data_IF_821099036905
#
_entry.id   IF_821099036905
#
_cell.length_a   1.000
_cell.length_b   1.000
_cell.length_c   1.000
_cell.angle_alpha   90.00
_cell.angle_beta   90.00
_cell.angle_gamma   90.00
#
_symmetry.space_group_name_H-M   'P 1'
#
loop_
_entity.id
_entity.type
_entity.pdbx_description
1 polymer ?
#
# COMPACT_ATOMS: atom_id res chain seq x y z
N UNK A 1 11.71 8.77 -5.59
CA UNK A 1 11.23 9.10 -7.07
C UNK A 1 11.57 10.64 -7.56
N UNK A 2 11.24 11.57 -6.44
CA UNK A 2 11.55 13.02 -6.61
C UNK A 2 12.65 13.43 -6.90
N UNK A 3 14.14 12.89 -6.39
CA UNK A 3 15.10 12.78 -6.19
C UNK A 3 15.87 12.64 -8.12
N UNK A 4 15.20 11.51 -9.06
CA UNK A 4 15.08 11.52 -10.20
C UNK A 4 14.36 12.22 -11.31
N UNK A 5 13.63 13.12 -10.55
CA UNK A 5 12.92 14.16 -11.21
C UNK A 5 13.37 15.48 -11.65
N UNK A 6 14.38 15.86 -10.80
CA UNK A 6 15.73 16.97 -10.74
C UNK A 6 17.20 16.67 -11.49
N UNK A 7 17.40 15.21 -11.90
CA UNK A 7 18.79 15.13 -12.86
C UNK A 7 18.79 15.99 -13.84
N UNK A 8 19.70 16.60 -13.89
CA UNK A 8 20.19 17.38 -15.71
C UNK A 8 19.40 16.02 -16.64
N UNK A 9 20.03 14.81 -16.18
CA UNK A 9 19.32 14.26 -17.64
C UNK A 9 18.26 13.92 -18.16
N UNK A 10 17.10 14.43 -16.44
CA UNK A 10 15.78 13.98 -17.23
C UNK A 10 15.24 15.74 -17.93
N UNK A 11 15.98 16.11 -17.19
CA UNK A 11 15.51 18.12 -17.66
C UNK A 11 15.76 18.01 -19.00
N UNK A 12 17.04 17.57 -18.77
CA UNK A 12 17.41 17.87 -20.56
C UNK A 12 17.02 16.95 -21.56
N UNK A 13 16.35 15.47 -20.84
CA UNK A 13 16.11 14.86 -22.31
C UNK A 13 14.42 15.28 -22.37
N UNK A 14 13.87 16.00 -21.53
CA UNK A 14 12.25 16.29 -21.68
C UNK A 14 12.24 18.21 -21.95
N UNK A 15 13.52 18.62 -22.09
CA UNK A 15 13.40 20.03 -22.84
C UNK A 15 13.35 20.94 -21.43
N UNK A 16 13.56 20.87 -20.64
CA UNK A 16 13.60 21.76 -19.51
C UNK A 16 12.02 22.03 -19.06
N UNK A 17 10.99 21.41 -18.31
CA UNK A 17 9.91 21.03 -18.37
C UNK A 17 9.53 22.60 -17.02
N UNK A 18 8.71 22.59 -17.93
CA UNK A 18 7.82 23.93 -16.48
C UNK A 18 8.08 23.40 -15.33
N UNK A 19 7.90 24.45 -14.58
CA UNK A 19 7.60 23.47 -13.01
C UNK A 19 6.11 23.26 -12.72
N UNK A 20 5.35 23.69 -13.37
CA UNK A 20 3.89 23.29 -13.13
C UNK A 20 3.81 21.79 -13.93
N UNK A 21 4.14 21.45 -14.87
CA UNK A 21 4.34 19.61 -15.97
C UNK A 21 5.52 18.94 -14.00
N UNK A 22 6.75 19.71 -14.02
CA UNK A 22 7.18 18.96 -13.06
C UNK A 22 6.12 18.75 -11.35
N UNK A 23 5.42 19.78 -11.18
CA UNK A 23 4.35 19.61 -10.02
C UNK A 23 3.59 18.61 -10.54
N UNK A 24 2.62 18.64 -11.50
CA UNK A 24 1.21 17.66 -12.02
C UNK A 24 2.09 16.19 -11.90
N UNK A 25 3.38 16.07 -12.58
CA UNK A 25 4.13 14.63 -12.49
C UNK A 25 4.26 13.97 -10.95
N UNK A 26 4.44 15.28 -10.17
CA UNK A 26 4.64 15.12 -8.38
C UNK A 26 3.11 14.57 -8.23
N UNK A 27 2.31 15.38 -8.13
CA UNK A 27 1.13 15.33 -7.96
C UNK A 27 -0.10 13.86 -8.65
N UNK A 28 0.50 13.54 -9.95
CA UNK A 28 0.01 12.79 -10.33
C UNK A 28 -0.52 10.95 -9.48
N UNK A 29 0.55 11.07 -8.82
CA UNK A 29 0.83 9.36 -7.90
C UNK A 29 0.07 9.82 -6.70
N UNK A 30 -0.49 11.30 -6.11
CA UNK A 30 -1.05 11.23 -4.96
C UNK A 30 -2.62 11.64 -5.62
N UNK A 31 -2.98 11.69 -6.49
CA UNK A 31 -4.49 11.94 -7.35
C UNK A 31 -4.61 10.42 -7.14
N UNK A 32 -3.97 9.54 -8.11
CA UNK A 32 -4.13 8.02 -8.03
C UNK A 32 -4.24 7.41 -7.02
N UNK A 33 -3.74 7.41 -5.82
CA UNK A 33 -3.87 6.67 -4.82
C UNK A 33 -5.16 7.35 -4.01
N UNK A 34 -5.59 8.45 -4.20
CA UNK A 34 -6.92 8.96 -3.76
C UNK A 34 -8.07 7.91 -3.83
N UNK A 35 -8.05 7.72 -5.46
CA UNK A 35 -8.88 6.73 -6.15
C UNK A 35 -8.66 5.45 -5.86
N UNK A 36 -7.47 4.72 -6.27
CA UNK A 36 -7.39 3.57 -5.00
C UNK A 36 -7.10 3.21 -3.92
N UNK A 37 -7.38 3.97 -3.07
CA UNK A 37 -8.06 3.94 -1.30
C UNK A 37 -9.29 3.91 -1.48
N UNK A 38 -10.06 5.14 -2.21
CA UNK A 38 -11.71 4.84 -2.45
C UNK A 38 -12.25 3.72 -2.81
N UNK A 39 -11.33 2.85 -3.88
CA UNK A 39 -11.55 1.59 -4.59
C UNK A 39 -11.47 0.73 -3.29
N UNK A 40 -9.99 0.91 -2.77
CA UNK A 40 -9.92 -0.96 -2.08
C UNK A 40 -11.03 -1.69 -1.07
N UNK A 41 -11.59 -0.62 -0.52
CA UNK A 41 -12.57 -1.25 0.50
C UNK A 41 -13.82 -2.18 -0.54
N UNK A 42 -14.22 -1.61 -1.88
CA UNK A 42 -15.20 -2.72 -2.30
C UNK A 42 -14.42 -3.76 -3.05
N UNK A 43 -13.56 -3.23 -3.60
CA UNK A 43 -12.15 -4.56 -4.19
C UNK A 43 -12.22 -5.85 -3.06
N UNK A 44 -11.40 -5.12 -2.36
CA UNK A 44 -11.30 -6.20 -1.00
C UNK A 44 -12.27 -6.92 -0.20
N UNK A 45 -12.91 -6.22 0.06
CA UNK A 45 -14.85 -6.91 0.74
C UNK A 45 -14.89 -8.54 -0.51
N UNK A 46 -14.99 -8.08 -2.10
CA UNK A 46 -15.17 -9.08 -2.99
C UNK A 46 -13.88 -10.16 -2.86
N UNK A 47 -13.07 -10.07 -3.65
CA UNK A 47 -11.71 -10.83 -3.45
C UNK A 47 -10.83 -10.98 -2.38
N UNK A 48 -10.96 -10.50 -1.00
CA UNK A 48 -10.06 -10.75 -0.24
C UNK A 48 -9.10 -9.57 0.10
N UNK A 49 -8.62 -9.67 0.98
CA UNK A 49 -7.19 -8.76 1.40
C UNK A 49 -5.71 -8.86 0.25
N UNK A 50 -5.27 -10.23 0.27
CA UNK A 50 -4.13 -11.01 0.06
C UNK A 50 -4.63 -10.60 -1.37
N UNK A 51 -5.69 -11.04 -2.15
CA UNK A 51 -6.08 -11.00 -3.38
C UNK A 51 -6.23 -9.97 -4.16
N UNK A 52 -6.31 -8.77 -3.41
CA UNK A 52 -6.59 -7.58 -3.66
C UNK A 52 -5.26 -6.77 -3.78
N UNK A 53 -4.12 -7.01 -2.68
CA UNK A 53 -2.98 -6.62 -3.30
C UNK A 53 -2.70 -7.01 -4.39
N UNK A 54 -2.60 -8.44 -4.65
CA UNK A 54 -2.05 -9.02 -5.66
C UNK A 54 -2.31 -8.41 -7.32
N UNK A 55 -4.09 -7.81 -7.09
CA UNK A 55 -5.10 -7.14 -8.15
C UNK A 55 -3.67 -5.83 -8.42
N UNK A 56 -3.36 -5.44 -7.36
CA UNK A 56 -2.78 -4.04 -7.21
C UNK A 56 -1.54 -3.97 -7.59
N UNK A 57 -0.66 -5.18 -7.40
CA UNK A 57 0.66 -5.29 -8.04
C UNK A 57 0.91 -5.26 -9.90
N UNK A 58 -0.90 -6.07 -10.05
CA UNK A 58 -0.43 -6.24 -11.86
C UNK A 58 -0.64 -4.43 -12.25
N UNK A 59 -1.50 -3.68 -11.78
CA UNK A 59 -1.29 -2.51 -11.87
C UNK A 59 -0.30 -2.01 -11.74
N UNK A 60 0.88 -1.94 -10.73
CA UNK A 60 2.10 -1.48 -10.82
C UNK A 60 2.88 -1.77 -11.82
N UNK A 61 3.08 -3.26 -12.46
CA UNK A 61 3.86 -3.51 -13.58
C UNK A 61 3.13 -2.73 -14.73
N UNK A 62 2.16 -2.73 -14.90
CA UNK A 62 1.34 -1.64 -15.90
C UNK A 62 2.26 -0.07 -15.92
N UNK A 63 2.01 0.31 -15.11
CA UNK A 63 2.10 1.42 -14.70
C UNK A 63 3.65 1.89 -14.68
N UNK A 64 4.54 1.08 -14.09
CA UNK A 64 6.05 0.92 -14.22
C UNK A 64 6.62 0.25 -15.69
N UNK A 65 6.01 -0.32 -16.51
CA UNK A 65 6.69 -0.32 -17.64
C UNK A 65 5.74 0.72 -18.58
N UNK A 66 4.73 1.41 -18.41
CA UNK A 66 4.50 2.78 -19.14
C UNK A 66 5.60 3.53 -18.59
N UNK A 67 6.06 3.99 -17.67
CA UNK A 67 6.90 4.98 -17.37
C UNK A 67 8.47 4.94 -17.25
N UNK A 68 8.54 3.55 -17.77
CA UNK A 68 10.51 3.08 -18.12
C UNK A 68 10.20 2.98 -19.82
N UNK A 69 9.61 3.18 -20.57
CA UNK A 69 9.09 3.29 -21.73
C UNK A 69 8.58 4.45 -22.51
N UNK A 70 8.50 5.33 -21.20
CA UNK A 70 7.78 7.12 -21.75
C UNK A 70 8.76 7.70 -22.48
N UNK A 71 7.95 8.36 -23.34
CA UNK A 71 8.75 9.27 -24.57
C UNK A 71 8.58 11.12 -24.10
N UNK A 72 6.93 11.08 -23.37
CA UNK A 72 6.28 12.09 -23.40
C UNK A 72 6.03 12.15 -21.71
N UNK A 73 5.51 13.42 -21.62
CA UNK A 73 4.79 13.83 -20.42
C UNK A 73 3.47 12.94 -20.04
N UNK A 74 2.99 13.38 -20.72
CA UNK A 74 1.62 12.95 -20.80
C UNK A 74 1.68 10.98 -20.62
N UNK A 75 2.33 10.32 -21.11
CA UNK A 75 3.02 8.69 -20.39
C UNK A 75 3.16 8.58 -19.38
N UNK A 76 4.17 9.86 -19.20
CA UNK A 76 4.64 9.56 -17.22
C UNK A 76 3.66 9.96 -16.72
N UNK A 77 2.49 10.86 -16.38
CA UNK A 77 1.55 10.77 -15.78
C UNK A 77 0.72 9.58 -15.91
N UNK A 78 0.40 9.50 -16.75
CA UNK A 78 -0.50 8.05 -17.19
C UNK A 78 -0.31 7.39 -16.16
N UNK A 79 1.38 6.81 -16.51
CA UNK A 79 2.08 5.74 -15.53
C UNK A 79 2.44 6.04 -13.92
N UNK A 80 2.33 7.27 -13.46
CA UNK A 80 2.25 7.58 -12.30
C UNK A 80 0.76 7.33 -11.82
N UNK A 81 0.13 8.13 -12.09
CA UNK A 81 -1.69 7.69 -11.63
C UNK A 81 -2.09 5.87 -11.44
N UNK A 82 -1.46 5.34 -12.84
CA UNK A 82 -1.19 4.00 -12.58
C UNK A 82 -1.02 3.68 -11.08
N UNK A 83 0.55 3.94 -10.94
CA UNK A 83 1.00 3.12 -9.79
C UNK A 83 0.12 3.86 -8.84
N UNK A 84 -0.14 5.58 -8.70
CA UNK A 84 -0.62 6.05 -7.31
C UNK A 84 -1.90 5.34 -7.38
N UNK A 85 -2.53 4.67 -8.03
CA UNK A 85 -3.61 3.85 -7.93
C UNK A 85 -3.66 2.40 -7.16
N UNK A 86 -2.53 1.75 -7.46
CA UNK A 86 -1.80 0.73 -6.86
C UNK A 86 -1.23 0.92 -5.23
N UNK A 87 -0.46 2.16 -5.05
CA UNK A 87 0.11 2.84 -3.74
C UNK A 87 -1.51 3.00 -3.05
N UNK A 88 -2.42 3.28 -3.31
CA UNK A 88 -3.88 3.96 -2.89
C UNK A 88 -4.18 2.32 -2.45
N UNK A 89 -4.11 1.53 -2.78
CA UNK A 89 -5.06 -0.02 -3.12
C UNK A 89 -3.98 -0.65 -1.70
N UNK A 90 -2.46 -0.64 -1.97
CA UNK A 90 -1.81 -1.61 -0.90
C UNK A 90 -1.20 -0.46 0.15
N UNK A 91 -1.67 0.64 0.52
CA UNK A 91 -1.33 1.12 1.90
C UNK A 91 -2.94 1.02 2.59
N UNK A 92 -3.94 0.90 1.51
CA UNK A 92 -4.67 0.85 2.41
C UNK A 92 -5.06 -0.71 3.32
N UNK A 93 -5.09 -2.13 2.24
CA UNK A 93 -4.82 -2.63 2.27
C UNK A 93 -4.12 -4.15 2.92
N UNK A 94 -2.30 -3.39 3.12
CA UNK A 94 -1.79 -4.02 3.55
C UNK A 94 -1.64 -4.49 5.28
N UNK A 95 -2.06 -3.08 5.77
CA UNK A 95 -1.84 -2.88 7.53
C UNK A 95 -3.49 -4.01 7.95
N UNK A 96 -4.32 -3.06 7.18
CA UNK A 96 -5.92 -4.06 7.56
C UNK A 96 -5.22 -6.07 7.57
N UNK A 97 -4.69 -6.59 6.51
CA UNK A 97 -4.16 -7.92 6.23
C UNK A 97 -2.91 -8.24 7.69
N UNK A 98 -2.08 -7.24 7.48
CA UNK A 98 -1.63 -7.68 8.79
C UNK A 98 -1.91 -7.99 10.09
N UNK A 99 -2.55 -6.92 10.31
CA UNK A 99 -3.40 -7.14 11.64
C UNK A 99 -4.49 -8.16 11.81
N UNK A 100 -5.10 -8.57 10.66
CA UNK A 100 -6.12 -9.34 10.37
C UNK A 100 -5.17 -11.39 10.70
N UNK A 101 -3.94 -11.10 10.27
CA UNK A 101 -3.23 -12.38 10.02
C UNK A 101 -2.15 -12.71 11.54
N UNK A 102 -2.22 -11.00 12.22
CA UNK A 102 -1.16 -11.24 13.10
C UNK A 102 -2.14 -11.53 14.89
N UNK A 103 -1.01 -12.44 15.63
CA UNK A 103 -1.34 -12.74 16.76
C UNK A 103 -1.78 -11.44 17.57
N UNK A 104 -2.83 -11.46 18.60
CA UNK A 104 -3.30 -10.02 19.21
C UNK A 104 -1.79 -9.31 19.94
N UNK A 105 -1.37 -10.23 20.58
CA UNK A 105 -0.27 -9.61 20.95
C UNK A 105 0.88 -8.82 20.02
N UNK A 106 0.93 -9.71 19.28
CA UNK A 106 1.91 -9.19 18.20
C UNK A 106 1.82 -8.06 17.18
N UNK A 107 0.18 -7.35 17.26
CA UNK A 107 -0.13 -6.71 16.23
C UNK A 107 0.54 -5.45 16.23
N UNK A 108 0.97 -4.82 17.13
CA UNK A 108 1.49 -3.22 17.42
C UNK A 108 3.09 -3.52 16.70
N UNK A 109 3.36 -4.42 16.94
CA UNK A 109 5.31 -5.17 16.48
C UNK A 109 5.20 -5.50 15.33
N UNK A 110 4.27 -5.59 14.31
CA UNK A 110 3.97 -5.95 13.16
C UNK A 110 3.91 -4.82 12.64
N UNK A 111 3.16 -3.87 12.95
CA UNK A 111 3.01 -2.15 12.01
C UNK A 111 3.83 -1.94 12.68
N UNK A 112 4.95 -2.01 13.54
CA UNK A 112 6.15 -1.51 13.39
C UNK A 112 7.27 -1.59 12.53
N UNK A 113 6.95 -2.83 12.48
CA UNK A 113 7.82 -3.63 11.16
C UNK A 113 7.61 -3.11 9.47
N UNK A 114 6.19 -2.74 9.24
CA UNK A 114 6.25 -2.87 8.31
C UNK A 114 6.39 -1.28 7.68
N UNK A 115 6.20 -0.50 8.68
CA UNK A 115 7.01 1.18 8.89
C UNK A 115 8.20 1.12 8.54
N UNK A 116 9.29 0.20 9.56
CA UNK A 116 10.44 0.37 9.56
C UNK A 116 10.83 -0.20 7.89
N UNK A 117 9.84 -1.41 7.75
CA UNK A 117 9.91 -1.73 6.01
C UNK A 117 9.78 -0.79 4.74
N UNK A 118 8.87 0.28 4.75
CA UNK A 118 8.56 1.22 4.07
C UNK A 118 9.62 2.40 3.81
N UNK A 119 10.63 2.31 5.39
CA UNK A 119 11.55 3.53 5.47
C UNK A 119 12.78 2.68 4.44
N UNK A 120 13.39 1.74 5.01
CA UNK A 120 14.46 0.66 3.97
C UNK A 120 13.81 0.86 2.86
N UNK A 121 12.95 0.78 2.49
CA UNK A 121 12.52 0.56 0.88
C UNK A 121 12.67 2.21 0.20
N UNK A 122 12.52 3.28 1.21
CA UNK A 122 13.15 4.68 1.10
C UNK A 122 14.63 4.53 0.46
N UNK A 123 15.31 4.27 1.98
CA UNK A 123 16.25 4.62 1.73
C UNK A 123 17.26 3.54 0.74
N UNK A 124 17.03 2.25 0.24
CA UNK A 124 17.36 1.69 -0.82
C UNK A 124 17.62 2.17 -2.35
N UNK A 125 15.87 2.73 -1.93
CA UNK A 125 15.84 4.02 -3.86
C UNK A 125 16.54 4.98 -3.61
N UNK A 126 17.19 5.63 -2.82
CA UNK A 126 17.77 6.61 -2.38
C UNK A 126 18.97 6.21 -3.01
N UNK A 127 19.68 5.28 -2.88
CA UNK A 127 20.97 4.86 -3.09
C UNK A 127 20.96 4.39 -4.11
N UNK A 128 19.98 3.92 -4.92
CA UNK A 128 19.51 3.17 -6.79
C UNK A 128 19.79 4.73 -7.17
N UNK A 129 19.10 5.88 -6.53
CA UNK A 129 18.74 7.03 -7.76
C UNK A 129 20.22 7.72 -7.52
N UNK A 130 20.80 7.66 -6.41
CA UNK A 130 22.04 8.23 -6.62
C UNK A 130 23.24 7.61 -7.63
N UNK A 131 23.36 6.22 -7.03
CA UNK A 131 24.17 5.57 -8.28
C UNK A 131 23.42 5.64 -9.96
N UNK A 132 22.10 5.59 -10.16
CA UNK A 132 22.13 6.00 -11.43
C UNK A 132 22.04 7.14 -12.16
N UNK A 133 22.17 8.52 -11.35
CA UNK A 133 22.56 9.57 -11.55
C UNK A 133 24.24 9.80 -12.00
N UNK A 134 24.67 8.88 -11.79
CA UNK A 134 26.39 8.92 -12.63
C UNK A 134 26.39 7.95 -14.00
N UNK A 135 24.73 7.37 -14.51
CA UNK A 135 24.74 7.16 -15.72
C UNK A 135 24.70 7.84 -16.90
N UNK A 136 25.31 8.09 -17.68
CA UNK A 136 25.02 9.53 -18.66
C UNK A 136 23.08 8.74 -19.61
N UNK A 137 22.38 9.73 -19.91
CA UNK A 137 21.47 9.59 -20.98
C UNK A 137 20.45 9.44 -19.88
N UNK A 138 19.39 8.58 -21.15
CA UNK A 138 17.85 8.92 -20.73
C UNK A 138 18.02 7.39 -20.53
N UNK A 139 18.88 6.23 -19.77
CA UNK A 139 19.64 4.82 -18.89
C UNK A 139 19.27 5.29 -17.74
N UNK A 140 19.98 6.46 -16.97
CA UNK A 140 19.73 6.53 -16.17
C UNK A 140 18.46 6.43 -15.40
N UNK A 141 17.41 7.83 -15.40
CA UNK A 141 15.70 7.50 -14.97
C UNK A 141 15.55 6.32 -15.37
N UNK A 142 15.57 5.75 -16.56
CA UNK A 142 14.94 4.32 -16.75
C UNK A 142 14.91 3.26 -16.11
N UNK A 143 16.42 3.13 -16.01
CA UNK A 143 17.14 2.01 -14.97
C UNK A 143 16.25 2.29 -14.01
N UNK A 144 16.61 3.35 -12.87
CA UNK A 144 16.28 3.73 -11.64
C UNK A 144 14.60 3.16 -11.54
N UNK A 145 13.87 3.50 -12.66
CA UNK A 145 12.26 3.23 -12.52
C UNK A 145 12.36 1.98 -12.83
N UNK A 146 12.97 1.07 -13.88
CA UNK A 146 12.90 -0.38 -14.13
C UNK A 146 13.76 -1.30 -13.07
N UNK A 147 13.93 -0.46 -11.71
CA UNK A 147 14.81 -1.28 -10.57
C UNK A 147 13.52 -1.81 -9.92
N UNK A 148 12.24 -0.67 -9.72
CA UNK A 148 11.17 -1.18 -9.10
C UNK A 148 10.00 -2.42 -9.64
N UNK A 149 10.48 -3.10 -10.76
CA UNK A 149 10.00 -4.18 -10.51
C UNK A 149 10.33 -5.58 -9.91
N UNK A 150 11.64 -5.52 -9.84
CA UNK A 150 12.61 -6.89 -8.96
C UNK A 150 11.49 -6.38 -7.65
N UNK A 151 11.28 -5.62 -6.50
CA UNK A 151 10.74 -6.19 -5.31
C UNK A 151 9.12 -5.90 -5.82
N UNK A 152 8.37 -5.85 -6.71
CA UNK A 152 6.84 -6.06 -7.19
C UNK A 152 7.02 -7.78 -7.27
N UNK A 153 8.10 -8.24 -8.61
CA UNK A 153 7.86 -9.50 -8.82
C UNK A 153 7.93 -10.44 -7.38
N UNK A 154 8.68 -10.32 -6.71
CA UNK A 154 9.16 -10.88 -5.47
C UNK A 154 7.96 -11.28 -4.80
N UNK A 155 7.07 -9.89 -4.80
CA UNK A 155 5.81 -9.59 -3.83
C UNK A 155 4.73 -10.49 -4.66
N UNK A 156 4.49 -10.34 -5.93
CA UNK A 156 3.57 -11.08 -6.83
C UNK A 156 3.87 -12.77 -6.58
N UNK A 157 4.76 -13.47 -6.62
CA UNK A 157 5.55 -14.67 -6.25
C UNK A 157 5.41 -15.00 -4.87
N UNK A 158 5.89 -14.47 -3.45
CA UNK A 158 5.40 -14.46 -2.69
C UNK A 158 4.21 -14.45 -1.73
N UNK A 159 3.39 -13.32 -2.26
CA UNK A 159 1.83 -13.19 -2.13
C UNK A 159 1.02 -14.90 -1.65
N UNK A 160 1.12 -15.65 -2.94
CA UNK A 160 0.29 -16.68 -2.93
C UNK A 160 0.88 -17.84 -1.86
N UNK A 161 1.72 -17.62 -1.52
CA UNK A 161 2.01 -19.05 -0.11
C UNK A 161 1.46 -18.17 0.84
N UNK A 162 1.15 -16.61 1.39
CA UNK A 162 0.42 -16.10 2.65
C UNK A 162 -0.66 -16.54 2.70
N UNK A 163 -0.97 -17.31 3.59
CA UNK A 163 -2.54 -17.42 4.10
C UNK A 163 -3.52 -15.78 3.54
N UNK A 164 -4.71 -16.77 3.19
CA UNK A 164 -6.18 -15.83 3.30
C UNK A 164 -6.19 -14.95 4.62
N UNK A 165 -6.72 -13.64 4.68
CA UNK A 165 -7.21 -13.80 5.63
C UNK A 165 -8.57 -14.41 6.70
N UNK A 166 -8.21 -15.19 8.11
CA UNK A 166 -9.93 -15.43 8.58
C UNK A 166 -10.64 -14.74 8.30
N UNK A 167 -10.86 -13.16 8.57
CA UNK A 167 -11.93 -12.75 8.93
C UNK A 167 -12.70 -12.76 7.49
N UNK A 168 -12.07 -12.60 6.60
CA UNK A 168 -12.46 -12.36 5.05
C UNK A 168 -13.11 -13.75 4.66
N UNK A 169 -12.87 -15.30 4.89
CA UNK A 169 -13.15 -16.37 4.81
C UNK A 169 -14.23 -16.17 5.13
N UNK A 170 -14.43 -15.78 6.59
CA UNK A 170 -15.97 -16.37 7.46
C UNK A 170 -16.99 -15.13 6.35
N UNK A 171 -16.37 -13.97 6.52
CA UNK A 171 -17.65 -13.18 5.94
C UNK A 171 -18.03 -13.43 4.53
N UNK A 172 -17.33 -14.72 3.93
CA UNK A 172 -17.54 -14.83 2.71
C UNK A 172 -18.59 -16.39 2.68
N UNK A 173 -18.61 -17.08 4.10
CA UNK A 173 -19.17 -18.39 4.65
C UNK A 173 -18.09 -20.00 4.39
N UNK A 174 -16.66 -19.05 4.28
CA UNK A 174 -16.09 -20.51 4.33
C UNK A 174 -15.40 -20.75 5.41
N UNK A 175 -16.54 -21.06 6.49
CA UNK A 175 -15.55 -20.99 7.65
C UNK A 175 -14.60 -22.24 7.82
N UNK A 176 -14.90 -22.97 7.71
CA UNK A 176 -14.34 -24.25 7.64
C UNK A 176 -12.68 -24.22 7.63
N UNK A 177 -12.25 -23.61 6.12
CA UNK A 177 -10.77 -23.02 5.93
C UNK A 177 -10.45 -21.65 6.77
N UNK A 178 -11.46 -20.84 7.63
CA UNK A 178 -11.33 -19.35 8.19
C UNK A 178 -10.63 -20.52 9.25
N UNK A 179 -11.42 -21.10 10.34
CA UNK A 179 -10.89 -21.93 11.48
C UNK A 179 -9.35 -22.69 11.12
N UNK A 180 -9.39 -23.37 10.07
CA UNK A 180 -8.15 -24.03 9.57
C UNK A 180 -6.59 -23.19 9.68
N UNK A 181 -7.11 -22.05 9.29
CA UNK A 181 -6.08 -20.80 9.04
C UNK A 181 -5.81 -20.30 9.94
N UNK A 182 -6.86 -19.94 11.08
CA UNK A 182 -6.78 -19.24 12.07
C UNK A 182 -6.19 -20.29 13.31
N UNK A 183 -6.37 -21.83 13.42
CA UNK A 183 -5.58 -22.88 13.98
C UNK A 183 -3.79 -22.71 13.69
N UNK A 184 -3.51 -22.59 11.92
CA UNK A 184 -2.65 -22.39 11.51
C UNK A 184 -1.36 -21.43 11.93
N UNK A 185 -2.16 -19.78 12.15
CA UNK A 185 -1.77 -18.82 12.69
C UNK A 185 -1.33 -19.09 14.07
N UNK A 186 -2.16 -19.46 15.31
CA UNK A 186 -2.30 -19.08 16.24
C UNK A 186 -1.64 -20.43 17.33
N UNK A 187 -2.22 -21.79 16.65
CA UNK A 187 -1.88 -23.01 17.35
C UNK A 187 -1.08 -23.76 16.78
N UNK A 188 -0.41 -23.62 15.78
CA UNK A 188 0.54 -24.68 15.38
C UNK A 188 -0.65 -25.98 14.10
N UNK A 189 -2.15 -25.27 13.70
CA UNK A 189 -2.71 -26.10 12.97
C UNK A 189 -3.85 -27.27 14.35
N UNK A 190 -3.67 -26.53 15.44
CA UNK A 190 -4.76 -27.17 16.48
C UNK A 190 -5.62 -26.59 16.70
N UNK A 191 -7.34 -27.32 16.26
CA UNK A 191 -8.46 -26.06 15.71
C UNK A 191 -8.93 -25.71 17.22
N UNK A 192 -8.77 -26.87 18.04
CA UNK A 192 -9.21 -27.42 19.43
C UNK A 192 -8.71 -26.79 20.34
N UNK A 193 -7.86 -25.38 20.28
CA UNK A 193 -6.76 -24.83 21.13
C UNK A 193 -8.22 -23.90 21.76
N UNK A 194 -8.23 -23.54 23.18
CA UNK A 194 -8.90 -22.45 23.47
C UNK A 194 -8.50 -21.17 23.21
N UNK A 195 -7.28 -20.54 22.56
CA UNK A 195 -7.20 -19.24 21.71
C UNK A 195 -7.94 -19.34 20.57
N UNK A 196 -7.64 -20.05 19.79
CA UNK A 196 -8.24 -20.49 18.24
C UNK A 196 -10.16 -20.36 18.36
N UNK A 197 -10.40 -20.92 19.43
CA UNK A 197 -12.27 -20.61 19.37
C UNK A 197 -12.13 -19.80 20.48
N UNK A 198 -11.82 -19.00 21.24
CA UNK A 198 -12.10 -17.92 21.81
C UNK A 198 -12.30 -16.44 20.60
N UNK A 199 -11.11 -16.51 19.53
CA UNK A 199 -10.95 -15.64 18.52
C UNK A 199 -11.86 -15.86 17.46
N UNK A 200 -12.29 -17.20 17.20
CA UNK A 200 -13.49 -17.20 16.30
C UNK A 200 -15.16 -16.61 16.46
N UNK A 201 -14.95 -17.02 18.22
CA UNK A 201 -16.12 -16.35 18.62
C UNK A 201 -16.11 -14.69 18.30
N UNK A 202 -15.30 -14.29 18.60
CA UNK A 202 -14.83 -13.17 18.58
C UNK A 202 -15.19 -12.53 17.00
N UNK A 203 -14.41 -13.06 16.17
CA UNK A 203 -15.08 -13.36 14.91
C UNK A 203 -16.09 -13.22 14.44
N UNK A 204 -16.94 -14.09 14.75
CA UNK A 204 -18.42 -14.45 14.29
C UNK A 204 -19.16 -13.35 15.14
N UNK A 205 -19.16 -12.80 15.93
CA UNK A 205 -19.83 -11.83 17.32
C UNK A 205 -19.40 -10.23 16.22
N UNK A 206 -18.38 -9.69 15.77
CA UNK A 206 -18.23 -8.77 15.07
C UNK A 206 -18.95 -8.75 13.84
N UNK A 207 -19.54 -10.08 13.11
CA UNK A 207 -19.69 -9.93 11.42
C UNK A 207 -20.99 -9.63 11.96
N UNK A 208 -21.95 -10.47 13.09
CA UNK A 208 -23.04 -10.57 13.33
C UNK A 208 -23.51 -8.58 13.44
N UNK A 209 -22.54 -8.25 14.39
CA UNK A 209 -22.70 -6.95 14.68
C UNK A 209 -22.61 -5.96 13.25
N UNK A 210 -21.72 -6.18 12.06
CA UNK A 210 -21.37 -5.66 11.13
C UNK A 210 -22.65 -5.81 10.47
N UNK A 211 -23.12 -7.04 9.95
CA UNK A 211 -24.40 -7.22 9.83
C UNK A 211 -26.23 -6.51 9.97
N UNK A 212 -25.81 -6.48 11.21
CA UNK A 212 -26.66 -6.25 12.03
C UNK A 212 -27.07 -4.08 11.58
N UNK A 213 -25.90 -3.80 11.75
CA UNK A 213 -25.71 -2.32 11.67
C UNK A 213 -25.85 -1.83 10.20
N UNK A 214 -26.06 -2.92 8.93
CA UNK A 214 -26.18 -2.57 7.30
C UNK A 214 -25.34 -2.12 6.83
N UNK A 215 -24.73 -2.40 5.53
CA UNK A 215 -23.51 -1.89 4.66
C UNK A 215 -24.17 -0.34 3.75
N UNK A 216 -23.35 0.82 4.16
CA UNK A 216 -23.39 1.68 3.53
C UNK A 216 -22.38 3.32 3.80
N UNK A 217 -22.06 4.29 3.20
CA UNK A 217 -21.53 5.13 3.18
C UNK A 217 -21.45 5.97 4.24
N UNK A 218 -23.40 6.03 4.23
CA UNK A 218 -23.94 7.26 5.38
C UNK A 218 -23.32 6.52 6.85
N UNK A 219 -22.90 5.49 7.05
CA UNK A 219 -22.04 4.99 8.23
C UNK A 219 -20.94 5.74 8.88
N UNK A 220 -19.80 6.05 8.14
CA UNK A 220 -19.15 6.91 8.13
C UNK A 220 -19.04 8.46 9.00
N UNK A 221 -20.41 8.92 9.02
CA UNK A 221 -20.78 9.94 9.17
C UNK A 221 -21.66 9.77 11.09
N UNK A 222 -22.45 8.19 10.98
CA UNK A 222 -22.96 7.85 12.19
C UNK A 222 -22.22 7.47 13.28
N UNK A 223 -22.71 7.57 14.30
CA UNK A 223 -22.39 7.11 15.73
C UNK A 223 -20.95 7.67 16.23
N UNK A 224 -20.40 8.77 15.91
CA UNK A 224 -19.18 8.93 16.24
C UNK A 224 -18.09 8.52 15.39
N UNK A 225 -17.68 8.03 14.29
CA UNK A 225 -17.18 7.18 13.40
C UNK A 225 -16.03 8.14 12.53
N UNK A 226 -16.98 9.50 12.40
CA UNK A 226 -16.20 10.59 11.60
C UNK A 226 -15.07 11.26 12.74
N UNK A 227 -15.27 11.39 14.00
CA UNK A 227 -14.18 11.50 14.84
C UNK A 227 -12.84 10.66 14.59
N UNK A 228 -13.08 9.62 15.08
CA UNK A 228 -12.02 8.17 14.43
C UNK A 228 -11.56 8.27 12.86
N UNK A 229 -12.15 8.40 11.94
CA UNK A 229 -11.49 9.00 10.66
C UNK A 229 -11.06 10.27 10.92
N UNK A 230 -11.13 11.70 11.14
CA UNK A 230 -10.81 12.68 11.26
C UNK A 230 -9.29 12.91 12.51
N UNK A 231 -9.35 11.77 13.84
CA UNK A 231 -8.38 11.63 14.29
C UNK A 231 -7.16 10.74 13.21
N UNK A 232 -7.51 9.44 12.64
CA UNK A 232 -6.39 9.33 11.73
C UNK A 232 -5.80 10.00 10.47
N UNK A 233 -7.09 10.28 10.00
CA UNK A 233 -6.32 11.61 8.91
C UNK A 233 -5.60 12.62 9.64
N UNK A 234 -5.53 13.45 10.80
CA UNK A 234 -4.46 14.29 11.74
C UNK A 234 -3.53 13.64 11.79
N UNK A 235 -3.24 12.37 12.14
CA UNK A 235 -2.32 11.72 12.34
C UNK A 235 -1.42 11.71 11.31
N UNK A 236 -1.82 11.25 9.94
CA UNK A 236 -1.42 11.16 8.88
C UNK A 236 -0.62 12.50 8.05
N UNK A 237 -1.47 13.83 8.38
CA UNK A 237 -1.02 15.01 8.17
C UNK A 237 -0.05 15.52 9.07
N UNK A 238 0.02 15.19 10.20
CA UNK A 238 0.96 15.76 10.91
C UNK A 238 2.22 14.47 10.62
N UNK A 239 2.46 13.18 10.49
CA UNK A 239 3.37 12.92 9.86
C UNK A 239 4.12 13.29 8.68
N UNK A 240 3.13 13.63 7.92
CA UNK A 240 3.73 14.32 6.91
C UNK A 240 4.14 15.90 6.76
N UNK A 241 3.86 16.31 8.07
CA UNK A 241 3.99 17.54 7.85
C UNK A 241 5.34 17.83 8.80
N UNK A 242 6.09 16.55 9.70
CA UNK A 242 7.03 16.65 10.50
C UNK A 242 7.86 16.75 9.77
N UNK A 243 7.82 15.36 8.92
CA UNK A 243 9.13 15.16 8.04
C UNK A 243 9.89 16.32 7.26
N UNK A 244 9.30 17.36 6.60
CA UNK A 244 10.32 18.18 5.96
C UNK A 244 10.53 19.66 6.82
N UNK A 245 9.88 19.59 8.20
CA UNK A 245 10.56 20.15 9.27
C UNK A 245 11.99 20.15 9.97
N UNK A 246 11.99 18.84 10.24
CA UNK A 246 12.78 17.90 10.61
C UNK A 246 14.17 18.07 9.68
N UNK A 247 13.53 17.79 8.57
CA UNK A 247 15.06 17.97 7.48
C UNK A 247 15.62 19.39 7.40
N UNK A 248 14.73 20.51 7.30
CA UNK A 248 14.79 21.74 7.24
C UNK A 248 15.74 22.49 8.55
N UNK A 249 15.59 21.80 9.32
CA UNK A 249 16.22 21.89 10.52
C UNK A 249 17.48 21.34 11.10
N UNK A 250 17.72 20.59 10.17
CA UNK A 250 18.96 20.06 10.51
C UNK A 250 20.13 20.17 9.32
N UNK A 251 19.62 21.41 8.22
CA UNK A 251 20.55 22.13 7.37
C UNK A 251 20.84 23.36 7.38
N UNK A 252 20.30 23.98 8.83
CA UNK A 252 20.83 25.56 9.32
C UNK A 252 21.33 25.05 10.68
#
# INVERSE_FOLDING_TARGET
>A
MSAIVVTDQYIEYFNNPSGVIQGAIGSALAAGSVVGSAVAGPISDKIGRRDSILFACLFWLIGTSVQVACQNYGQLIAGRVLNGFTVGITSSQVPVYLAEIAKAEKRGSIVIIQQLAIEFGILIMYFIGYGCASIEGPASFRTAWGTQFIPCVFLIIGLPFLPRSPRWLAKVGRDKEAIETLANIQANGNVDDPLVVAEWEEILTVMRAENEAGRGWKKFFANGMWKRTLAGMSVQAWQVSCVPVLLQGSLS
#
